data_IF_366153180577
#
_entry.id   IF_366153180577
#
_cell.length_a   1.000
_cell.length_b   1.000
_cell.length_c   1.000
_cell.angle_alpha   90.00
_cell.angle_beta   90.00
_cell.angle_gamma   90.00
#
_symmetry.space_group_name_H-M   'P 1'
#
loop_
_entity.id
_entity.type
_entity.pdbx_description
1 polymer ?
#
# COMPACT_ATOMS: atom_id res chain seq x y z
N UNK A 1 -9.57 -18.72 2.23
CA UNK A 1 -10.41 -18.02 0.89
C UNK A 1 -9.41 -16.48 0.59
N UNK A 2 -8.25 -15.87 1.60
CA UNK A 2 -7.60 -15.21 1.27
C UNK A 2 -6.35 -15.09 0.38
N UNK A 3 -5.92 -15.90 -0.33
CA UNK A 3 -4.63 -16.56 -0.95
C UNK A 3 -5.17 -15.67 -2.60
N UNK A 4 -6.03 -16.06 -3.05
CA UNK A 4 -6.14 -15.65 -4.05
C UNK A 4 -6.23 -13.95 -4.62
N UNK A 5 -6.44 -13.24 -3.79
CA UNK A 5 -6.29 -11.86 -3.82
C UNK A 5 -4.41 -11.17 -3.41
N UNK A 6 -4.26 -11.68 -3.06
CA UNK A 6 -2.75 -11.84 -2.71
C UNK A 6 -2.00 -12.31 -3.85
N UNK A 7 -2.69 -13.15 -4.38
CA UNK A 7 -1.40 -13.58 -5.75
C UNK A 7 -1.69 -12.94 -7.40
N UNK A 8 -3.06 -12.25 -7.23
CA UNK A 8 -3.47 -11.37 -8.32
C UNK A 8 -2.14 -10.31 -7.93
N UNK A 9 -2.55 -10.02 -6.78
CA UNK A 9 -1.46 -8.50 -6.30
C UNK A 9 0.02 -9.29 -6.78
N UNK A 10 0.59 -10.09 -6.49
CA UNK A 10 1.73 -10.50 -6.48
C UNK A 10 1.98 -10.65 -8.22
N UNK A 11 1.05 -11.52 -8.76
CA UNK A 11 1.31 -11.58 -10.79
C UNK A 11 1.67 -9.95 -11.09
N UNK A 12 0.39 -9.49 -11.03
CA UNK A 12 0.48 -8.20 -10.83
C UNK A 12 1.87 -7.46 -10.86
N UNK A 13 2.32 -7.20 -9.50
CA UNK A 13 4.13 -6.53 -9.18
C UNK A 13 4.72 -7.04 -10.07
N UNK A 14 4.80 -8.09 -10.85
CA UNK A 14 6.15 -8.64 -11.74
C UNK A 14 5.79 -8.05 -12.90
N UNK A 15 5.10 -7.32 -13.48
CA UNK A 15 4.87 -6.98 -14.70
C UNK A 15 5.24 -5.65 -14.98
N UNK A 16 4.81 -4.56 -14.29
CA UNK A 16 5.28 -3.22 -14.45
C UNK A 16 5.77 -2.32 -13.25
N UNK A 17 7.48 -1.74 -13.57
CA UNK A 17 8.64 -1.09 -12.54
C UNK A 17 7.37 0.04 -11.90
N UNK A 18 6.25 0.25 -11.84
CA UNK A 18 5.64 1.06 -11.29
C UNK A 18 4.61 0.80 -10.23
N UNK A 19 4.51 -0.81 -10.04
CA UNK A 19 3.99 -1.19 -8.55
C UNK A 19 3.93 -1.03 -7.34
N UNK A 20 5.93 -0.51 -6.73
CA UNK A 20 5.91 -0.32 -6.00
C UNK A 20 5.11 1.06 -5.07
N UNK A 21 4.95 2.20 -6.14
CA UNK A 21 4.45 3.32 -5.77
C UNK A 21 2.51 3.11 -5.78
N UNK A 22 2.54 2.27 -6.33
CA UNK A 22 1.21 1.71 -6.31
C UNK A 22 0.54 1.31 -5.56
N UNK A 23 1.23 0.19 -4.75
CA UNK A 23 0.74 -0.58 -3.44
C UNK A 23 0.62 0.33 -2.41
N UNK A 24 2.01 1.08 -2.33
CA UNK A 24 1.98 2.21 -1.26
C UNK A 24 0.81 2.95 -1.29
N UNK A 25 -0.03 3.36 -2.29
CA UNK A 25 -0.82 4.46 -2.79
C UNK A 25 -2.08 3.58 -2.36
N UNK A 26 -2.55 2.26 -2.76
CA UNK A 26 -3.32 1.21 -2.26
C UNK A 26 -3.31 1.28 -0.75
N UNK A 27 -2.11 1.12 0.28
CA UNK A 27 -2.44 1.01 1.72
C UNK A 27 -3.04 2.38 2.47
N UNK A 28 -2.66 3.57 1.64
CA UNK A 28 -2.32 4.97 1.82
C UNK A 28 -4.58 4.84 1.54
N UNK A 29 -4.61 4.50 0.59
CA UNK A 29 -6.56 4.29 0.50
C UNK A 29 -7.12 3.59 1.44
N UNK A 30 -6.29 2.33 2.16
CA UNK A 30 -7.08 1.29 2.73
C UNK A 30 -7.01 2.04 4.00
N UNK A 31 -5.77 2.88 4.31
CA UNK A 31 -5.71 3.45 5.59
C UNK A 31 -7.20 4.52 5.42
N UNK A 32 -7.38 4.89 4.76
CA UNK A 32 -8.59 6.00 4.74
C UNK A 32 -9.90 5.14 5.11
N UNK A 33 -9.91 4.49 4.27
CA UNK A 33 -11.06 3.07 4.59
C UNK A 33 -10.93 2.88 5.78
N UNK A 34 -10.37 2.26 6.69
CA UNK A 34 -9.94 2.11 7.64
C UNK A 34 -10.72 3.38 8.59
N UNK A 35 -9.81 4.65 8.37
CA UNK A 35 -10.36 5.48 9.39
C UNK A 35 -11.57 5.61 9.23
N UNK A 36 -12.40 5.61 8.40
CA UNK A 36 -14.12 5.78 8.11
C UNK A 36 -14.78 4.96 8.63
N UNK A 37 -14.06 3.42 8.59
CA UNK A 37 -14.88 2.33 9.44
C UNK A 37 -14.84 2.28 10.71
N UNK A 38 -13.79 2.23 11.39
CA UNK A 38 -13.25 2.43 12.52
C UNK A 38 -12.37 3.64 13.67
N UNK A 39 -12.80 4.73 13.40
CA UNK A 39 -11.92 6.26 14.05
C UNK A 39 -11.42 5.94 15.15
N UNK A 40 -11.62 5.07 16.25
CA UNK A 40 -11.36 5.48 17.41
C UNK A 40 -10.29 3.56 17.88
N UNK A 41 -9.88 3.34 16.66
CA UNK A 41 -9.13 1.94 16.49
C UNK A 41 -7.40 2.94 16.69
N UNK A 42 -6.77 2.06 17.78
CA UNK A 42 -5.00 2.26 18.07
C UNK A 42 -4.28 2.42 16.44
N UNK A 43 -5.09 1.86 15.32
CA UNK A 43 -4.45 1.86 14.35
C UNK A 43 -4.23 2.99 13.11
N UNK A 44 -5.50 3.25 13.31
CA UNK A 44 -6.17 4.76 12.74
C UNK A 44 -5.72 6.19 13.35
N UNK A 45 -5.67 6.21 14.86
CA UNK A 45 -4.95 7.00 15.86
C UNK A 45 -3.49 7.17 14.94
N UNK A 46 -2.71 6.26 15.01
CA UNK A 46 -1.49 6.63 14.51
C UNK A 46 -1.14 6.83 12.98
N UNK A 47 -1.93 6.18 12.50
CA UNK A 47 -2.05 6.52 10.90
C UNK A 47 -0.61 5.36 10.56
N UNK A 48 -0.12 4.12 11.19
CA UNK A 48 0.89 3.39 10.81
C UNK A 48 0.32 2.96 9.59
N UNK A 49 -0.81 2.77 9.06
CA UNK A 49 -0.84 2.42 7.54
C UNK A 49 -0.40 3.26 6.47
N UNK A 50 -0.90 4.58 7.02
CA UNK A 50 -0.20 5.49 5.95
C UNK A 50 1.21 5.94 6.00
N UNK A 51 1.96 5.72 6.66
CA UNK A 51 2.97 5.91 7.39
C UNK A 51 4.09 4.77 6.54
N UNK A 52 3.36 3.55 6.27
CA UNK A 52 4.32 2.75 6.01
C UNK A 52 4.00 2.37 4.49
N UNK A 53 2.62 2.80 3.99
CA UNK A 53 2.25 2.90 2.43
C UNK A 53 2.81 4.32 2.11
N UNK A 54 3.27 5.09 2.77
CA UNK A 54 4.06 6.60 2.25
C UNK A 54 5.08 6.19 1.55
N UNK A 55 6.11 5.23 2.66
CA UNK A 55 7.58 4.85 3.12
C UNK A 55 7.76 4.01 1.72
N UNK A 56 6.56 2.98 1.18
CA UNK A 56 6.48 1.98 0.24
C UNK A 56 6.41 2.90 -0.91
N UNK A 57 5.39 3.69 -0.73
CA UNK A 57 5.08 4.55 -2.16
C UNK A 57 6.52 5.77 -2.58
N UNK A 58 7.37 6.31 -1.89
CA UNK A 58 8.59 6.95 -1.59
C UNK A 58 9.73 6.16 -2.31
N UNK A 59 9.59 4.74 -1.83
CA UNK A 59 11.25 3.93 -2.13
C UNK A 59 10.62 3.80 -3.70
N UNK A 60 9.25 3.16 -4.04
CA UNK A 60 9.08 2.72 -5.29
C UNK A 60 9.00 3.95 -6.25
N UNK A 61 8.92 4.90 -6.10
CA UNK A 61 8.88 6.06 -7.00
C UNK A 61 10.86 6.38 -7.30
N UNK A 62 11.37 6.19 -6.18
CA UNK A 62 13.38 6.31 -6.11
C UNK A 62 13.45 5.28 -7.03
N UNK A 63 12.67 4.00 -7.02
CA UNK A 63 13.55 3.02 -7.39
C UNK A 63 13.00 2.95 -9.07
N UNK A 64 11.97 3.39 -9.58
CA UNK A 64 11.51 3.91 -10.73
C UNK A 64 12.48 4.22 -11.90
N UNK A 65 13.22 5.17 -11.47
CA UNK A 65 14.55 5.75 -12.72
C UNK A 65 15.75 4.67 -12.58
N UNK A 66 16.08 4.02 -11.38
CA UNK A 66 16.94 3.24 -11.12
C UNK A 66 17.20 1.92 -12.13
N UNK A 67 16.11 1.40 -12.64
CA UNK A 67 15.87 0.27 -13.49
C UNK A 67 15.57 0.61 -14.63
#
# INVERSE_FOLDING_TARGET
MISRSLDFLSEWLAHRKGLLPILGLMLILANLILQFLYPTSWLTETNLCLHVGLIIAIIGFLLSPVL
#
